data_IF_619077306395
#
_entry.id   IF_619077306395
#
_cell.length_a   1.000
_cell.length_b   1.000
_cell.length_c   1.000
_cell.angle_alpha   90.00
_cell.angle_beta   90.00
_cell.angle_gamma   90.00
#
_symmetry.space_group_name_H-M   'P 1'
#
loop_
_entity.id
_entity.type
_entity.pdbx_description
1 polymer ?
#
# COMPACT_ATOMS: atom_id res chain seq x y z
N UNK A 1 -2.16 -20.78 -6.53
CA UNK A 1 -0.87 -20.64 -7.02
C UNK A 1 0.20 -21.32 -6.13
N UNK A 2 1.05 -22.05 -7.04
CA UNK A 2 2.18 -22.81 -6.95
C UNK A 2 3.51 -21.80 -6.98
N UNK A 3 4.18 -22.45 -6.57
CA UNK A 3 5.66 -21.77 -6.19
C UNK A 3 5.76 -20.63 -7.89
N UNK A 4 5.97 -21.33 -9.24
CA UNK A 4 6.48 -21.12 -10.05
C UNK A 4 5.17 -20.19 -10.55
N UNK A 5 4.18 -20.23 -10.63
CA UNK A 5 3.11 -19.05 -10.70
C UNK A 5 3.53 -17.76 -9.80
N UNK A 6 3.88 -18.08 -8.08
CA UNK A 6 4.23 -16.40 -7.60
C UNK A 6 5.60 -16.15 -8.31
N UNK A 7 6.23 -16.73 -8.64
CA UNK A 7 7.68 -16.20 -9.66
C UNK A 7 7.52 -15.78 -10.59
N UNK A 8 6.63 -16.44 -11.59
CA UNK A 8 6.45 -15.77 -12.66
C UNK A 8 5.61 -14.52 -12.84
N UNK A 9 4.48 -14.02 -12.10
CA UNK A 9 3.49 -12.75 -11.67
C UNK A 9 4.48 -11.83 -11.10
N UNK A 10 5.52 -12.32 -10.10
CA UNK A 10 6.78 -11.41 -9.72
C UNK A 10 7.48 -11.03 -10.67
N UNK A 11 7.48 -11.49 -11.90
CA UNK A 11 8.79 -11.49 -12.59
C UNK A 11 8.02 -10.72 -13.68
N UNK A 12 6.69 -10.78 -14.08
CA UNK A 12 5.92 -9.91 -14.90
C UNK A 12 5.39 -8.27 -13.91
N UNK A 13 5.41 -8.32 -12.79
CA UNK A 13 5.39 -7.11 -12.33
C UNK A 13 6.94 -6.08 -11.94
N UNK A 14 7.60 -7.04 -11.58
CA UNK A 14 9.30 -6.33 -12.22
C UNK A 14 9.59 -6.05 -13.57
N UNK A 15 9.26 -6.71 -14.53
CA UNK A 15 9.28 -6.03 -16.14
C UNK A 15 8.48 -5.03 -16.12
N UNK A 16 6.94 -4.72 -15.62
CA UNK A 16 6.07 -4.06 -15.65
C UNK A 16 6.80 -2.44 -14.93
N UNK A 17 8.36 -2.64 -14.03
CA UNK A 17 8.55 -1.70 -13.39
C UNK A 17 7.53 -1.30 -11.93
N UNK A 18 6.48 -1.93 -11.84
CA UNK A 18 5.99 -2.28 -10.15
C UNK A 18 7.13 -2.04 -9.08
N UNK A 19 6.75 -1.07 -8.50
CA UNK A 19 7.79 -0.78 -7.11
C UNK A 19 7.06 -1.28 -6.07
N UNK A 20 5.67 -2.33 -6.21
CA UNK A 20 5.46 -3.06 -5.03
C UNK A 20 4.39 -4.21 -5.92
N UNK A 21 5.09 -5.54 -6.03
CA UNK A 21 3.68 -6.67 -6.62
C UNK A 21 3.67 -7.08 -5.82
N UNK A 22 1.89 -7.88 -5.95
CA UNK A 22 1.65 -8.36 -4.84
C UNK A 22 0.71 -9.97 -5.46
N UNK A 23 1.17 -10.90 -6.33
CA UNK A 23 0.55 -11.78 -7.01
C UNK A 23 -1.02 -12.17 -6.44
N UNK A 24 -1.17 -12.28 -5.21
CA UNK A 24 -2.60 -12.78 -4.55
C UNK A 24 -3.25 -11.30 -4.52
N UNK A 25 -3.23 -10.37 -4.51
CA UNK A 25 -4.06 -9.19 -4.77
C UNK A 25 -4.58 -8.91 -6.35
N UNK A 26 -5.90 -9.18 -6.05
CA UNK A 26 -6.68 -9.28 -7.72
C UNK A 26 -6.87 -8.01 -8.43
N UNK A 27 -7.28 -7.12 -7.71
CA UNK A 27 -7.65 -5.57 -7.62
C UNK A 27 -6.81 -4.70 -7.17
N UNK A 28 -5.67 -4.11 -8.56
CA UNK A 28 -4.39 -3.56 -7.58
C UNK A 28 -4.98 -2.20 -7.11
N UNK A 29 -6.01 -1.77 -7.57
CA UNK A 29 -6.29 -0.25 -7.35
C UNK A 29 -6.46 -0.05 -5.70
N UNK A 30 -6.71 -1.33 -4.50
CA UNK A 30 -6.94 -1.94 -3.55
C UNK A 30 -5.48 -1.34 -2.60
N UNK A 31 -4.30 -1.80 -3.21
CA UNK A 31 -3.19 -1.46 -2.89
C UNK A 31 -3.00 0.16 -3.08
N UNK A 32 -2.88 0.64 -3.76
CA UNK A 32 -2.93 2.38 -3.93
C UNK A 32 -3.87 3.28 -3.72
N UNK A 33 -5.48 2.79 -3.20
CA UNK A 33 -6.06 3.27 -2.27
C UNK A 33 -5.29 3.51 -1.24
N UNK A 34 -4.93 2.34 -0.59
CA UNK A 34 -4.48 2.26 0.88
C UNK A 34 -2.92 3.03 1.22
N UNK A 35 -2.42 3.19 0.30
CA UNK A 35 -1.03 3.55 -0.15
C UNK A 35 -1.29 5.17 -0.03
N UNK A 36 -2.25 5.74 -0.50
CA UNK A 36 -2.92 6.88 -0.56
C UNK A 36 -3.21 7.48 0.68
N UNK A 37 -3.90 6.71 1.28
CA UNK A 37 -4.41 6.96 2.80
C UNK A 37 -3.43 6.92 3.82
N UNK A 38 -2.78 6.30 3.79
CA UNK A 38 -1.39 5.91 4.36
C UNK A 38 -0.26 7.59 4.16
N UNK A 39 -0.35 7.87 2.92
CA UNK A 39 0.36 8.96 2.67
C UNK A 39 -0.31 10.27 3.56
N UNK A 40 -1.62 10.56 3.37
CA UNK A 40 -2.74 11.19 3.78
C UNK A 40 -2.67 11.19 4.83
N UNK A 41 -2.40 10.55 5.66
CA UNK A 41 -2.58 10.36 7.16
C UNK A 41 -0.97 11.11 7.81
N UNK A 42 0.17 10.30 6.85
CA UNK A 42 1.05 11.11 7.39
C UNK A 42 1.90 12.42 7.64
N UNK A 43 0.92 13.67 6.84
CA UNK A 43 0.48 14.64 6.98
C UNK A 43 -0.04 15.68 8.60
N UNK A 44 -0.79 14.54 9.04
CA UNK A 44 -1.80 14.77 10.45
C UNK A 44 -0.73 14.72 11.65
N UNK A 45 0.49 13.45 11.30
CA UNK A 45 0.96 13.01 12.64
C UNK A 45 2.07 13.94 13.38
N UNK A 46 2.41 15.23 13.25
CA UNK A 46 3.41 16.07 13.62
C UNK A 46 2.43 17.72 14.33
N UNK A 47 1.11 17.10 14.77
CA UNK A 47 0.77 18.25 15.32
C UNK A 47 0.93 18.61 16.68
N UNK A 48 1.31 19.91 17.42
CA UNK A 48 1.88 20.10 18.43
C UNK A 48 0.94 20.09 19.45
N UNK A 49 -0.04 20.10 19.43
CA UNK A 49 -1.19 19.80 20.61
C UNK A 49 -1.78 18.61 20.00
N UNK A 50 -2.53 17.82 21.20
CA UNK A 50 -3.52 16.77 21.11
C UNK A 50 -4.66 16.93 20.25
N UNK A 51 -4.71 15.78 19.62
CA UNK A 51 -6.00 15.88 18.85
C UNK A 51 -7.26 16.41 19.17
N UNK A 52 -8.25 16.66 19.24
CA UNK A 52 -9.72 17.50 19.87
C UNK A 52 -9.84 16.30 20.29
N UNK A 53 -9.99 14.43 19.76
CA UNK A 53 -10.58 13.53 20.38
C UNK A 53 -10.20 13.28 21.84
N UNK A 54 -9.04 13.81 22.27
CA UNK A 54 -8.26 13.87 23.35
C UNK A 54 -8.48 14.79 24.70
N UNK A 55 -9.06 15.82 24.36
CA UNK A 55 -9.94 16.71 24.75
C UNK A 55 -11.01 15.84 25.68
N UNK A 56 -11.35 16.19 26.84
CA UNK A 56 -12.36 15.59 27.95
C UNK A 56 -13.13 16.67 27.99
#
# INVERSE_FOLDING_TARGET
>A
MTTEDMVDAALAGLDAGEKVTIPSLQEGSEWDAWEADRRAISGHLSSTHPAPRYVR
#
